data_IF_150585470291
#
_entry.id   IF_150585470291
#
_cell.length_a   1.000
_cell.length_b   1.000
_cell.length_c   1.000
_cell.angle_alpha   90.00
_cell.angle_beta   90.00
_cell.angle_gamma   90.00
#
_symmetry.space_group_name_H-M   'P 1'
#
loop_
_entity.id
_entity.type
_entity.pdbx_description
1 polymer ?
#
# COMPACT_ATOMS: atom_id res chain seq x y z
N UNK A 1 -70.37 -8.50 19.54
CA UNK A 1 -69.38 -8.08 19.74
C UNK A 1 -68.49 -9.21 19.00
N UNK A 2 -67.57 -8.69 17.52
CA UNK A 2 -66.83 -9.07 17.32
C UNK A 2 -66.16 -8.28 16.23
N UNK A 3 -65.06 -7.56 16.52
CA UNK A 3 -64.37 -6.40 15.55
C UNK A 3 -63.34 -6.04 16.24
N UNK A 4 -62.62 -6.04 17.46
CA UNK A 4 -61.50 -6.26 18.08
C UNK A 4 -60.24 -7.10 17.98
N UNK A 5 -59.88 -8.53 17.43
CA UNK A 5 -58.88 -8.99 17.06
C UNK A 5 -58.14 -9.11 15.89
N UNK A 6 -58.34 -8.66 14.69
CA UNK A 6 -57.86 -8.52 13.38
C UNK A 6 -56.52 -7.60 13.34
N UNK A 7 -56.65 -6.66 14.28
CA UNK A 7 -55.58 -5.25 14.14
C UNK A 7 -54.19 -5.77 14.63
N UNK A 8 -54.27 -6.49 16.12
CA UNK A 8 -53.35 -6.83 17.14
C UNK A 8 -52.42 -7.73 16.05
N UNK A 9 -52.71 -8.82 15.72
CA UNK A 9 -51.89 -9.42 14.59
C UNK A 9 -50.98 -9.11 13.51
N UNK A 10 -51.68 -8.08 13.10
CA UNK A 10 -50.80 -7.55 11.85
C UNK A 10 -49.85 -6.42 12.23
N UNK A 11 -49.56 -5.88 13.34
CA UNK A 11 -48.66 -5.28 14.36
C UNK A 11 -47.13 -5.82 14.92
N UNK A 12 -47.38 -6.92 15.70
CA UNK A 12 -46.18 -7.77 15.79
C UNK A 12 -45.96 -8.49 14.61
N UNK A 13 -46.12 -9.18 13.54
CA UNK A 13 -45.25 -9.34 12.34
C UNK A 13 -44.13 -8.47 11.83
N UNK A 14 -44.73 -6.99 12.13
CA UNK A 14 -43.55 -6.02 11.38
C UNK A 14 -42.30 -6.01 12.30
N UNK A 15 -42.44 -5.78 13.58
CA UNK A 15 -41.35 -5.78 14.39
C UNK A 15 -40.38 -6.88 14.95
N UNK A 16 -40.61 -8.24 14.05
CA UNK A 16 -39.41 -9.48 13.78
C UNK A 16 -38.49 -9.23 12.82
N UNK A 17 -38.70 -8.73 12.01
CA UNK A 17 -37.58 -8.05 10.71
C UNK A 17 -36.65 -7.61 10.69
N UNK A 18 -36.30 -6.88 11.92
CA UNK A 18 -34.90 -6.54 12.13
C UNK A 18 -33.69 -6.95 13.07
N UNK A 19 -33.77 -8.17 13.21
CA UNK A 19 -32.53 -8.92 13.76
C UNK A 19 -31.86 -9.72 12.62
N UNK A 20 -31.42 -9.02 11.49
CA UNK A 20 -30.38 -9.67 10.59
C UNK A 20 -28.81 -9.67 11.76
N UNK A 21 -28.83 -11.03 12.31
CA UNK A 21 -27.06 -11.18 12.18
C UNK A 21 -26.44 -11.20 10.86
N UNK A 22 -26.11 -10.13 10.36
CA UNK A 22 -25.27 -9.97 9.25
C UNK A 22 -24.05 -10.18 9.66
N UNK A 23 -23.43 -11.66 9.89
CA UNK A 23 -21.82 -12.12 10.06
C UNK A 23 -22.31 -13.07 8.66
N UNK A 24 -21.75 -12.96 7.31
CA UNK A 24 -21.57 -14.19 6.47
C UNK A 24 -20.25 -14.24 6.87
N UNK A 25 -20.54 -15.76 7.43
CA UNK A 25 -19.17 -16.67 7.25
C UNK A 25 -18.17 -16.22 5.67
N UNK A 26 -17.14 -15.66 5.97
CA UNK A 26 -16.35 -15.18 4.87
C UNK A 26 -15.34 -16.33 3.84
N UNK A 27 -15.11 -17.41 4.54
CA UNK A 27 -14.52 -18.32 4.21
C UNK A 27 -14.50 -20.00 4.69
N UNK A 28 -13.82 -20.76 4.22
CA UNK A 28 -14.36 -22.32 4.76
C UNK A 28 -15.37 -22.81 4.21
N UNK A 29 -15.90 -24.36 4.91
CA UNK A 29 -16.99 -24.59 4.48
C UNK A 29 -18.26 -24.02 5.23
N UNK A 30 -18.30 -23.24 5.79
CA UNK A 30 -19.62 -22.05 6.18
C UNK A 30 -19.93 -21.05 4.61
N UNK A 31 -18.56 -21.11 4.08
CA UNK A 31 -18.51 -20.24 2.85
C UNK A 31 -18.38 -20.89 1.20
N UNK A 32 -18.95 -22.40 1.57
CA UNK A 32 -18.86 -22.81 0.18
C UNK A 32 -17.36 -23.37 -0.39
N UNK A 33 -16.74 -22.98 0.36
CA UNK A 33 -15.02 -23.23 0.73
C UNK A 33 -14.24 -22.31 -0.56
N UNK A 34 -15.18 -20.92 -0.30
CA UNK A 34 -14.41 -19.52 -0.36
C UNK A 34 -12.99 -20.07 0.81
N UNK A 35 -11.91 -19.11 0.30
CA UNK A 35 -10.70 -18.54 0.69
C UNK A 35 -10.53 -17.06 1.20
N UNK A 36 -9.87 -16.68 2.55
CA UNK A 36 -10.10 -15.08 2.25
C UNK A 36 -8.75 -14.58 1.78
N UNK A 37 -9.14 -13.23 1.17
CA UNK A 37 -8.42 -12.57 0.40
C UNK A 37 -6.56 -12.05 1.59
N UNK A 38 -5.81 -11.90 0.27
CA UNK A 38 -4.46 -11.63 1.28
C UNK A 38 -4.14 -12.30 1.71
N UNK A 39 -3.97 -13.81 1.66
CA UNK A 39 -3.40 -15.08 1.99
C UNK A 39 -4.06 -15.30 3.86
N UNK A 40 -4.67 -14.42 4.16
CA UNK A 40 -4.93 -14.57 5.29
C UNK A 40 -5.97 -16.00 6.33
N UNK A 41 -5.66 -16.49 7.26
CA UNK A 41 -5.96 -17.99 7.76
C UNK A 41 -7.70 -17.98 7.50
N UNK A 42 -8.20 -18.85 7.37
CA UNK A 42 -9.59 -18.88 7.34
C UNK A 42 -9.42 -20.14 9.16
N UNK A 43 -10.43 -19.02 9.75
CA UNK A 43 -10.75 -19.93 11.18
C UNK A 43 -11.76 -20.55 11.02
N UNK A 44 -12.08 -22.04 11.93
CA UNK A 44 -12.85 -22.76 11.99
C UNK A 44 -14.69 -22.70 12.12
N UNK A 45 -14.42 -21.06 12.37
CA UNK A 45 -16.05 -20.41 12.44
C UNK A 45 -16.21 -19.83 10.81
N UNK A 46 -14.98 -20.22 9.82
CA UNK A 46 -15.10 -19.44 8.92
C UNK A 46 -15.60 -17.78 8.48
N UNK A 47 -14.22 -17.31 9.28
CA UNK A 47 -13.69 -16.05 9.20
C UNK A 47 -12.12 -16.14 8.99
N UNK A 48 -11.75 -14.70 8.43
CA UNK A 48 -10.37 -14.49 7.88
C UNK A 48 -9.89 -13.53 9.00
N UNK A 49 -8.40 -14.05 9.37
CA UNK A 49 -7.34 -13.15 10.19
C UNK A 49 -5.92 -14.01 10.03
N UNK A 50 -5.37 -13.11 11.20
CA UNK A 50 -4.05 -13.32 10.98
C UNK A 50 -3.72 -14.01 12.56
N UNK A 51 -3.88 -14.10 13.41
CA UNK A 51 -3.77 -14.18 14.84
C UNK A 51 -4.12 -15.73 14.75
N UNK A 52 -3.37 -16.17 15.86
CA UNK A 52 -3.46 -18.21 16.47
C UNK A 52 -5.17 -18.30 16.37
N UNK A 53 -6.03 -17.50 16.71
CA UNK A 53 -7.56 -18.18 16.50
C UNK A 53 -7.90 -18.37 15.04
N UNK A 54 -7.33 -17.69 14.54
CA UNK A 54 -7.78 -18.12 12.82
C UNK A 54 -7.03 -18.77 11.84
N UNK A 55 -5.48 -19.01 12.20
CA UNK A 55 -4.46 -19.64 11.50
C UNK A 55 -3.91 -21.18 12.80
N UNK A 56 -4.72 -21.21 13.72
CA UNK A 56 -4.10 -22.59 14.92
C UNK A 56 -5.28 -23.11 14.33
N UNK A 57 -5.62 -24.10 15.72
CA UNK A 57 -6.23 -25.58 15.47
C UNK A 57 -7.25 -25.32 15.48
N UNK A 58 -8.01 -26.02 13.85
CA UNK A 58 -9.18 -26.17 13.15
C UNK A 58 -9.08 -24.97 12.48
N UNK A 59 -8.21 -24.29 11.86
CA UNK A 59 -8.42 -23.23 10.70
C UNK A 59 -8.57 -24.29 9.42
N UNK A 60 -9.28 -23.61 8.24
CA UNK A 60 -10.11 -24.36 7.47
C UNK A 60 -9.04 -24.43 5.87
N UNK A 61 -8.42 -23.56 5.97
CA UNK A 61 -7.63 -22.81 4.74
C UNK A 61 -6.49 -21.91 4.93
N UNK A 62 -5.37 -21.61 3.97
CA UNK A 62 -4.44 -20.32 4.53
C UNK A 62 -3.81 -20.64 6.14
N UNK A 63 -3.54 -21.49 6.65
CA UNK A 63 -3.66 -22.13 8.30
C UNK A 63 -1.82 -21.81 8.48
N UNK A 64 -0.44 -21.60 7.53
CA UNK A 64 0.23 -21.30 7.61
C UNK A 64 0.89 -19.70 7.22
N UNK A 65 -0.50 -18.74 7.34
CA UNK A 65 -1.13 -17.92 7.01
C UNK A 65 0.07 -16.54 6.62
N UNK A 66 0.21 -16.15 5.22
CA UNK A 66 1.13 -14.99 5.08
C UNK A 66 0.68 -14.05 5.79
N UNK A 67 1.46 -13.54 7.06
CA UNK A 67 1.16 -12.34 7.39
C UNK A 67 0.94 -11.61 6.45
N UNK A 68 -0.38 -10.70 5.90
CA UNK A 68 -0.44 -9.59 4.82
C UNK A 68 0.70 -8.51 5.85
N UNK A 69 2.18 -8.76 5.13
CA UNK A 69 3.00 -7.73 5.38
C UNK A 69 2.31 -6.26 5.69
N UNK A 70 1.84 -5.84 7.03
CA UNK A 70 1.30 -4.35 7.47
C UNK A 70 1.65 -3.57 6.36
N UNK A 71 0.68 -3.43 5.04
CA UNK A 71 0.79 -2.50 4.01
C UNK A 71 1.34 -1.03 4.67
N UNK A 72 2.36 -0.76 4.70
CA UNK A 72 2.89 0.36 5.27
C UNK A 72 1.87 1.10 5.07
N UNK A 73 1.20 2.22 6.31
CA UNK A 73 0.74 3.49 5.84
C UNK A 73 1.00 4.06 4.64
N UNK A 74 -0.15 3.70 3.09
CA UNK A 74 0.15 5.06 2.32
C UNK A 74 0.67 6.14 2.40
N UNK A 75 1.43 6.76 2.91
CA UNK A 75 2.04 7.92 3.51
C UNK A 75 1.82 9.19 2.28
N UNK A 76 0.33 9.11 2.21
CA UNK A 76 -0.01 10.86 1.83
C UNK A 76 0.52 12.01 2.13
N UNK A 77 1.24 11.61 3.53
CA UNK A 77 1.54 12.44 3.95
C UNK A 77 3.35 12.69 4.22
N UNK A 78 3.71 13.70 3.40
CA UNK A 78 5.07 13.77 3.68
C UNK A 78 5.66 13.12 4.96
N UNK A 79 6.96 12.74 4.14
CA UNK A 79 8.05 12.11 5.72
C UNK A 79 9.48 12.42 5.21
N UNK A 80 10.37 11.46 6.32
CA UNK A 80 12.14 12.05 6.06
C UNK A 80 12.73 10.22 5.65
N UNK A 81 13.07 10.14 4.25
CA UNK A 81 14.05 8.87 4.36
C UNK A 81 15.16 9.16 3.58
N UNK A 82 15.98 7.82 3.47
CA UNK A 82 16.88 7.71 2.28
C UNK A 82 16.55 7.83 1.01
N UNK A 83 17.78 8.32 0.20
CA UNK A 83 17.53 8.32 -1.37
C UNK A 83 18.91 8.03 -1.78
N UNK A 84 18.88 7.12 -3.00
CA UNK A 84 20.23 6.97 -4.21
C UNK A 84 19.68 7.48 -5.20
N UNK A 85 20.60 7.26 -6.35
CA UNK A 85 20.21 7.12 -7.66
C UNK A 85 20.43 5.97 -8.57
N UNK A 86 20.17 6.15 -9.63
CA UNK A 86 20.17 4.85 -10.33
C UNK A 86 20.41 5.18 -12.13
N UNK A 87 20.72 4.41 -13.32
CA UNK A 87 20.91 4.68 -14.15
C UNK A 87 19.86 4.24 -15.57
N UNK A 88 19.53 2.84 -15.12
CA UNK A 88 18.96 1.84 -16.27
C UNK A 88 17.55 2.53 -15.85
N UNK A 89 17.05 2.91 -16.63
CA UNK A 89 15.12 3.76 -16.53
C UNK A 89 14.42 2.47 -16.94
N UNK A 90 14.32 1.81 -17.81
CA UNK A 90 13.84 0.91 -18.72
C UNK A 90 13.99 -0.89 -18.55
N UNK A 91 13.16 -1.24 -18.57
CA UNK A 91 11.27 -1.25 -18.58
C UNK A 91 11.41 -0.70 -16.83
N UNK A 92 10.43 0.35 -16.72
CA UNK A 92 10.05 0.60 -15.34
C UNK A 92 8.77 -0.27 -15.15
N UNK A 93 8.72 -0.48 -13.60
CA UNK A 93 7.38 -0.93 -13.46
C UNK A 93 6.04 -0.55 -13.52
N UNK A 94 6.30 1.06 -13.83
CA UNK A 94 4.81 1.94 -14.18
C UNK A 94 4.56 1.60 -15.62
N UNK A 95 5.58 2.10 -16.38
CA UNK A 95 5.22 1.88 -18.17
C UNK A 95 5.79 1.28 -18.78
N UNK A 96 6.82 0.36 -18.48
CA UNK A 96 7.37 -0.73 -19.37
C UNK A 96 8.81 0.58 -19.98
N UNK A 97 8.44 0.24 -21.10
CA UNK A 97 9.90 0.62 -22.28
C UNK A 97 9.72 1.88 -23.04
N UNK A 98 8.37 2.32 -22.29
CA UNK A 98 7.81 3.43 -23.09
C UNK A 98 8.51 5.06 -22.26
N UNK A 99 9.23 5.48 -23.35
CA UNK A 99 10.36 7.06 -23.19
C UNK A 99 9.62 8.07 -23.00
N UNK A 100 7.90 8.47 -23.27
CA UNK A 100 7.15 9.17 -22.72
C UNK A 100 7.04 9.85 -21.15
N UNK A 101 7.07 8.40 -20.57
CA UNK A 101 6.81 8.35 -19.36
C UNK A 101 7.93 9.41 -18.79
N UNK A 102 9.21 9.59 -18.70
CA UNK A 102 10.02 10.39 -18.71
C UNK A 102 9.73 11.91 -18.60
N UNK A 103 9.91 12.84 -17.30
CA UNK A 103 9.54 14.08 -18.13
C UNK A 103 10.67 14.91 -18.68
N UNK A 104 10.77 16.19 -19.33
CA UNK A 104 11.72 16.77 -20.19
C UNK A 104 13.12 17.04 -19.33
N UNK A 105 13.30 17.63 -18.07
CA UNK A 105 14.26 17.50 -16.96
C UNK A 105 14.90 16.53 -16.61
N UNK A 106 13.94 15.06 -16.67
CA UNK A 106 14.72 13.92 -16.54
C UNK A 106 14.64 13.69 -15.02
N UNK A 107 13.80 14.73 -14.39
CA UNK A 107 13.40 14.74 -13.24
C UNK A 107 12.04 13.47 -12.54
N UNK A 108 12.64 12.11 -12.35
CA UNK A 108 11.95 10.90 -11.88
C UNK A 108 12.62 10.14 -10.75
N UNK A 109 12.11 9.36 -10.47
CA UNK A 109 11.91 7.95 -9.27
C UNK A 109 11.58 6.79 -9.62
N UNK A 110 12.24 5.98 -8.85
CA UNK A 110 11.87 4.52 -8.30
C UNK A 110 11.28 4.99 -6.96
N UNK A 111 10.41 4.06 -6.61
CA UNK A 111 9.29 4.71 -5.67
C UNK A 111 10.02 3.52 -4.48
N UNK A 112 10.33 3.46 -3.56
CA UNK A 112 10.58 2.33 -2.50
C UNK A 112 9.40 1.34 -1.75
N UNK A 113 9.33 0.50 -1.86
CA UNK A 113 8.15 -0.76 -1.51
C UNK A 113 8.34 -1.53 0.12
N UNK A 114 9.38 -0.93 0.80
CA UNK A 114 10.09 -0.87 1.98
C UNK A 114 8.45 -0.94 2.93
N UNK A 115 8.71 -2.15 4.09
CA UNK A 115 7.59 -2.44 5.09
C UNK A 115 7.93 -1.29 6.03
N UNK A 116 8.57 -0.03 5.92
CA UNK A 116 8.49 1.34 6.90
C UNK A 116 7.77 2.14 6.03
N UNK A 117 7.96 2.18 4.90
CA UNK A 117 7.53 3.58 4.14
C UNK A 117 7.16 2.95 2.33
N UNK A 118 5.84 2.33 2.35
CA UNK A 118 5.54 1.89 1.09
C UNK A 118 5.10 2.84 -0.14
N UNK A 119 5.82 3.57 -0.59
CA UNK A 119 5.78 4.93 -1.32
C UNK A 119 5.45 4.41 -2.81
N UNK A 120 5.60 2.83 -2.88
CA UNK A 120 5.42 2.12 -4.59
C UNK A 120 4.29 2.05 -3.99
N UNK A 121 3.44 1.15 -2.89
CA UNK A 121 2.11 1.58 -2.69
C UNK A 121 1.57 0.67 -3.62
N UNK A 122 1.81 -0.72 -4.33
CA UNK A 122 1.50 -1.87 -5.10
C UNK A 122 0.93 -0.65 -6.75
N UNK A 123 2.09 0.21 -6.87
CA UNK A 123 2.36 0.84 -8.24
C UNK A 123 1.14 2.15 -8.30
N UNK A 124 0.00 2.23 -7.44
CA UNK A 124 -1.04 3.87 -6.86
C UNK A 124 -0.35 4.94 -6.54
N UNK A 125 1.21 4.94 -7.21
CA UNK A 125 1.93 6.19 -7.21
C UNK A 125 2.74 6.51 -8.50
N UNK A 126 2.08 5.14 -9.14
CA UNK A 126 2.90 5.42 -10.50
C UNK A 126 2.07 6.69 -11.09
N UNK A 127 3.32 7.59 -11.43
CA UNK A 127 2.56 9.41 -12.18
C UNK A 127 2.45 10.50 -11.62
N UNK A 128 2.89 10.18 -10.12
CA UNK A 128 2.20 10.74 -8.84
C UNK A 128 3.56 12.11 -8.61
N UNK A 129 3.06 13.05 -8.18
CA UNK A 129 4.33 13.93 -8.20
C UNK A 129 4.89 13.99 -6.32
N UNK A 130 6.00 13.83 -6.24
CA UNK A 130 6.48 14.62 -4.60
C UNK A 130 7.71 15.52 -4.90
N UNK A 131 7.56 16.45 -4.27
CA UNK A 131 8.86 17.46 -3.88
C UNK A 131 9.36 16.83 -2.90
N UNK A 132 10.64 17.20 -3.29
CA UNK A 132 12.17 15.87 -2.74
C UNK A 132 13.19 17.34 -1.90
N UNK A 133 13.47 17.26 -1.17
CA UNK A 133 14.24 18.32 -0.45
C UNK A 133 15.56 17.23 -0.19
N UNK A 134 16.85 17.58 -0.12
CA UNK A 134 18.24 17.13 0.50
C UNK A 134 18.09 17.44 2.09
N UNK A 135 19.02 16.92 2.88
CA UNK A 135 18.81 17.38 4.43
C UNK A 135 20.19 16.69 4.83
N UNK A 136 21.18 17.71 5.25
CA UNK A 136 22.21 17.31 6.08
C UNK A 136 23.06 17.14 4.84
N UNK A 137 24.25 16.20 5.28
CA UNK A 137 25.51 16.14 4.33
C UNK A 137 24.81 15.60 3.04
N UNK A 138 26.06 16.08 2.07
CA UNK A 138 26.16 15.66 0.59
C UNK A 138 25.21 16.48 0.18
N UNK A 139 24.04 17.50 0.43
CA UNK A 139 23.43 18.61 -0.20
C UNK A 139 24.56 19.70 -0.68
N UNK A 140 23.98 19.83 -2.38
CA UNK A 140 24.76 20.88 -3.21
C UNK A 140 24.16 22.05 -2.71
N UNK A 141 23.07 22.42 -1.73
CA UNK A 141 22.94 23.74 -1.51
C UNK A 141 21.14 24.29 -2.45
N UNK A 142 21.01 23.43 -3.23
CA UNK A 142 19.48 23.56 -3.74
C UNK A 142 18.46 23.44 -3.48
N UNK A 143 17.47 24.13 -4.08
CA UNK A 143 16.05 24.06 -3.27
C UNK A 143 15.35 22.74 -3.79
N UNK A 144 14.00 22.42 -2.87
CA UNK A 144 13.78 21.31 -3.43
C UNK A 144 13.16 21.31 -4.99
N UNK A 145 13.20 20.14 -5.49
CA UNK A 145 12.80 19.28 -6.57
C UNK A 145 11.44 18.61 -6.80
N UNK A 146 10.75 18.88 -7.50
CA UNK A 146 9.88 18.04 -8.05
C UNK A 146 9.85 16.98 -9.01
N UNK A 147 9.91 15.39 -8.33
CA UNK A 147 10.13 14.20 -9.45
C UNK A 147 8.53 13.58 -9.68
N UNK A 148 8.54 12.94 -10.42
CA UNK A 148 7.64 12.40 -10.91
C UNK A 148 8.12 10.40 -10.61
N UNK A 149 7.30 9.93 -10.17
CA UNK A 149 7.46 8.27 -9.78
C UNK A 149 7.09 7.66 -11.14
N UNK A 150 7.82 7.03 -11.65
CA UNK A 150 7.75 6.04 -12.82
C UNK A 150 8.63 4.84 -12.75
N UNK A 151 9.03 4.17 -11.56
CA UNK A 151 8.80 2.98 -11.55
C UNK A 151 9.20 2.14 -9.76
N UNK A 152 9.35 0.98 -9.67
CA UNK A 152 9.67 0.44 -7.99
C UNK A 152 11.05 0.28 -7.97
N UNK A 153 10.88 0.60 -6.75
CA UNK A 153 12.60 0.29 -6.06
C UNK A 153 12.34 -1.01 -4.86
N UNK A 154 12.07 -1.78 -5.20
CA UNK A 154 12.67 -3.37 -4.71
C UNK A 154 12.89 -3.16 -3.39
N UNK A 155 12.03 -3.88 -2.34
CA UNK A 155 12.65 -3.82 -1.21
C UNK A 155 13.62 -2.69 -0.34
N UNK A 156 12.97 -1.34 -0.97
CA UNK A 156 13.61 0.14 -1.05
C UNK A 156 15.38 0.35 -1.80
N UNK A 157 15.70 -0.90 -2.63
CA UNK A 157 16.72 -0.75 -3.38
C UNK A 157 17.97 -1.10 -2.74
N UNK A 158 17.51 -2.88 -1.73
CA UNK A 158 18.89 -2.86 -1.19
C UNK A 158 19.00 -2.07 -0.17
N UNK A 159 18.64 -1.19 0.49
CA UNK A 159 18.68 -0.64 1.71
C UNK A 159 17.87 0.11 2.30
N UNK A 160 16.19 -0.26 2.57
CA UNK A 160 14.99 0.29 2.78
C UNK A 160 14.92 1.72 2.44
N UNK A 161 15.86 2.50 1.26
CA UNK A 161 15.57 3.80 0.61
C UNK A 161 14.02 3.67 0.27
N UNK A 162 13.65 5.44 0.34
CA UNK A 162 11.77 5.65 0.29
C UNK A 162 12.13 6.42 -1.31
N UNK A 163 13.02 6.13 -2.47
CA UNK A 163 13.26 7.04 -3.66
C UNK A 163 14.46 6.01 -4.10
N UNK A 164 14.40 5.74 -5.11
CA UNK A 164 15.85 5.50 -6.27
C UNK A 164 15.74 6.48 -7.21
N UNK A 165 16.69 7.79 -6.83
CA UNK A 165 16.06 9.17 -8.04
C UNK A 165 16.80 8.58 -9.28
N UNK A 166 16.78 9.44 -10.40
CA UNK A 166 17.44 9.25 -11.41
C UNK A 166 18.51 10.48 -11.32
N UNK A 167 19.41 10.63 -12.00
CA UNK A 167 20.92 10.60 -12.17
C UNK A 167 20.66 12.01 -12.00
N UNK A 168 19.71 12.93 -12.75
CA UNK A 168 19.43 14.07 -12.76
C UNK A 168 18.72 15.14 -12.15
N UNK A 169 17.81 14.27 -11.16
CA UNK A 169 17.26 14.32 -9.91
C UNK A 169 18.24 14.60 -8.77
N UNK A 170 18.63 13.34 -8.57
CA UNK A 170 19.89 13.36 -7.86
C UNK A 170 20.82 14.74 -7.51
N UNK A 171 21.53 15.23 -8.75
CA UNK A 171 23.11 15.88 -9.00
C UNK A 171 22.14 17.02 -8.78
N UNK A 172 20.89 17.14 -8.96
CA UNK A 172 20.04 18.72 -8.92
C UNK A 172 20.11 19.01 -7.17
N UNK A 173 20.06 17.82 -5.96
CA UNK A 173 20.27 18.55 -5.14
C UNK A 173 21.26 17.77 -3.70
N UNK A 174 22.42 16.90 -4.54
CA UNK A 174 23.07 16.36 -3.65
C UNK A 174 24.45 16.11 -4.86
N UNK A 175 25.48 15.88 -4.36
CA UNK A 175 26.52 15.54 -4.57
C UNK A 175 26.49 14.18 -4.60
N UNK A 176 26.92 13.19 -6.14
CA UNK A 176 26.68 12.01 -6.73
C UNK A 176 27.59 11.25 -5.71
N UNK A 177 28.85 11.45 -5.58
CA UNK A 177 29.77 10.92 -4.88
C UNK A 177 29.53 10.59 -3.42
N UNK A 178 28.32 11.02 -2.95
CA UNK A 178 27.91 10.46 -1.63
C UNK A 178 27.07 9.27 -1.70
N UNK A 179 26.48 9.03 -2.97
CA UNK A 179 25.71 7.91 -3.05
C UNK A 179 24.59 7.64 -2.43
N UNK A 180 24.31 7.81 -1.32
CA UNK A 180 22.96 7.99 -0.54
C UNK A 180 22.99 9.14 0.15
N UNK A 181 21.52 9.68 0.42
CA UNK A 181 21.44 11.12 0.82
C UNK A 181 19.89 10.91 1.47
N UNK A 182 19.68 11.65 2.53
CA UNK A 182 18.79 11.81 3.31
C UNK A 182 18.07 12.95 2.63
N UNK A 183 16.69 12.30 2.79
CA UNK A 183 15.37 13.73 2.12
C UNK A 183 13.94 13.80 3.06
N UNK A 184 13.62 15.31 2.74
CA UNK A 184 12.36 15.01 3.00
C UNK A 184 11.57 15.19 2.00
N UNK A 185 10.39 14.51 1.73
CA UNK A 185 9.56 14.45 0.82
C UNK A 185 8.07 14.74 1.37
N UNK A 186 7.36 15.35 0.10
CA UNK A 186 6.48 15.65 0.38
C UNK A 186 5.33 15.35 -1.05
N UNK A 187 3.88 14.58 -1.15
CA UNK A 187 3.30 14.80 -1.98
C UNK A 187 3.28 16.22 -2.87
N UNK A 188 2.66 16.08 -3.88
CA UNK A 188 2.13 17.32 -4.56
C UNK A 188 1.09 17.37 -4.87
#
# INVERSE_FOLDING_TARGET
>A
MAQQHMTLLASACLLLSLLHPIVAQQCGTQANGAVCANGLCCSKYGYCGTTSDYCGTGCQSQCSGSTPTPTPPSSTTGGTGQASFYTIYTPSACYGSDPAQFPANMYFAAAGDNITANLWNGGQNCGKLFEIACVGNGCTGGGPITIKVVDRCPNGCSGGRVFDLSEAAFSAIANTDVGVITIHYTPV
#
